data_IF_749975431749
#
_entry.id   IF_749975431749
#
_cell.length_a   1.000
_cell.length_b   1.000
_cell.length_c   1.000
_cell.angle_alpha   90.00
_cell.angle_beta   90.00
_cell.angle_gamma   90.00
#
_symmetry.space_group_name_H-M   'P 1'
#
loop_
_entity.id
_entity.type
_entity.pdbx_description
1 polymer ?
#
# COMPACT_ATOMS: atom_id res chain seq x y z
N UNK A 1 13.28 16.43 10.57
CA UNK A 1 14.29 17.60 10.55
C UNK A 1 15.26 17.27 9.41
N UNK A 2 14.83 18.17 8.53
CA UNK A 2 16.40 18.12 7.97
C UNK A 2 17.51 18.91 8.13
N UNK A 3 17.86 18.05 9.41
CA UNK A 3 19.00 18.59 9.86
C UNK A 3 20.42 19.18 9.62
N UNK A 4 20.78 18.38 8.08
CA UNK A 4 21.72 18.86 7.26
C UNK A 4 21.26 20.45 6.90
N UNK A 5 19.89 20.63 6.32
CA UNK A 5 19.73 21.99 5.82
C UNK A 5 20.06 23.00 7.54
N UNK A 6 19.70 22.65 8.55
CA UNK A 6 19.60 23.76 9.58
C UNK A 6 21.00 23.88 9.86
N UNK A 7 21.91 22.44 9.86
CA UNK A 7 23.37 22.74 10.58
C UNK A 7 24.45 23.68 8.91
N UNK A 8 23.68 23.21 7.86
CA UNK A 8 24.30 24.55 6.74
C UNK A 8 23.84 25.58 7.02
N UNK A 9 23.01 26.18 7.10
CA UNK A 9 21.80 27.33 7.10
C UNK A 9 21.89 27.62 5.78
N UNK A 10 21.10 26.36 5.56
CA UNK A 10 20.97 26.16 3.75
C UNK A 10 19.42 26.56 3.99
N UNK A 11 18.82 26.67 3.30
CA UNK A 11 16.87 26.87 2.98
C UNK A 11 16.27 27.03 3.97
N UNK A 12 16.39 28.24 4.98
CA UNK A 12 16.47 28.45 6.00
C UNK A 12 14.70 28.80 6.39
N UNK A 13 13.96 29.00 4.87
CA UNK A 13 12.40 28.72 4.43
C UNK A 13 11.99 27.30 5.32
N UNK A 14 12.51 26.50 4.42
CA UNK A 14 12.28 25.06 4.60
C UNK A 14 12.41 24.73 5.82
N UNK A 15 13.23 25.24 6.48
CA UNK A 15 14.02 25.15 7.95
C UNK A 15 12.69 25.56 9.26
N UNK A 16 12.42 26.31 8.71
CA UNK A 16 11.05 26.98 9.78
C UNK A 16 10.04 26.72 9.57
N UNK A 17 9.90 26.09 7.95
CA UNK A 17 8.50 25.42 7.57
C UNK A 17 8.37 23.87 8.55
N UNK A 18 9.50 23.25 8.63
CA UNK A 18 9.54 22.01 9.24
C UNK A 18 9.58 22.20 10.43
N UNK A 19 10.07 23.40 11.13
CA UNK A 19 10.12 23.29 12.69
C UNK A 19 9.03 24.05 13.36
N UNK A 20 8.03 24.58 12.37
CA UNK A 20 6.53 24.98 12.39
C UNK A 20 5.91 23.81 12.59
N UNK A 21 5.53 22.43 11.47
CA UNK A 21 4.73 21.65 11.65
C UNK A 21 5.69 20.72 12.82
N UNK A 22 6.58 20.09 13.36
CA UNK A 22 6.79 19.76 14.27
C UNK A 22 6.48 20.11 15.33
N UNK A 23 6.32 21.63 15.90
CA UNK A 23 5.87 22.21 17.21
C UNK A 23 4.69 21.79 17.07
N UNK A 24 3.19 21.52 16.07
CA UNK A 24 2.51 21.52 15.99
C UNK A 24 1.62 20.43 16.27
N UNK A 25 2.28 19.46 15.64
CA UNK A 25 2.42 18.07 15.63
C UNK A 25 3.09 16.92 16.73
N UNK A 26 3.44 17.66 17.52
CA UNK A 26 3.62 17.01 18.64
C UNK A 26 2.09 16.85 19.80
N UNK A 27 2.09 15.60 19.85
CA UNK A 27 1.25 15.46 20.98
C UNK A 27 0.65 15.70 22.03
N UNK A 28 -0.45 15.97 23.28
CA UNK A 28 -0.63 16.61 24.07
C UNK A 28 0.57 16.19 25.93
N UNK A 29 1.44 15.01 25.19
CA UNK A 29 2.20 14.66 26.02
C UNK A 29 3.56 14.87 25.80
N UNK A 30 4.05 15.40 24.73
CA UNK A 30 5.19 15.93 23.81
C UNK A 30 6.12 14.72 22.98
N UNK A 31 4.79 13.51 22.59
CA UNK A 31 5.31 12.48 21.61
C UNK A 31 5.37 13.35 20.14
N UNK A 32 5.76 12.54 19.05
CA UNK A 32 5.15 12.80 17.57
C UNK A 32 4.83 11.23 17.25
N UNK A 33 3.60 11.23 16.83
CA UNK A 33 3.55 9.83 15.73
C UNK A 33 4.87 9.65 14.48
N UNK A 34 5.04 8.55 14.65
CA UNK A 34 6.12 7.80 13.56
C UNK A 34 5.56 8.41 11.94
N UNK A 35 4.40 8.11 11.75
CA UNK A 35 3.66 8.24 10.44
C UNK A 35 2.48 8.18 10.56
N UNK A 36 1.20 9.11 10.19
CA UNK A 36 0.07 8.58 9.81
C UNK A 36 0.10 7.74 8.93
N UNK A 37 -0.86 6.44 9.46
CA UNK A 37 -1.28 5.53 8.92
C UNK A 37 -2.83 4.96 8.87
N UNK A 38 -3.57 6.57 7.84
CA UNK A 38 -4.73 6.50 7.78
C UNK A 38 -5.14 5.57 6.56
N UNK A 39 -4.43 5.39 5.54
CA UNK A 39 -5.14 4.16 4.89
C UNK A 39 -4.78 2.81 5.15
N UNK A 40 -3.78 2.75 5.93
CA UNK A 40 -3.60 1.05 6.39
C UNK A 40 -4.10 0.87 6.96
N UNK A 41 -4.28 1.85 8.23
CA UNK A 41 -5.36 1.29 9.10
C UNK A 41 -6.86 1.45 8.56
N UNK A 42 -7.13 2.13 7.81
CA UNK A 42 -8.52 2.08 7.18
C UNK A 42 -8.37 0.16 6.51
N UNK A 43 -7.68 0.11 5.46
CA UNK A 43 -7.79 -1.00 4.92
C UNK A 43 -8.35 -2.10 5.68
N UNK A 44 -7.09 -2.87 6.97
CA UNK A 44 -7.60 -3.79 7.78
C UNK A 44 -9.10 -3.09 8.93
N UNK A 45 -9.47 -2.54 8.76
CA UNK A 45 -10.82 -2.16 9.45
C UNK A 45 -11.67 -2.45 8.25
N UNK A 46 -11.99 -2.30 7.66
CA UNK A 46 -12.54 -2.06 6.28
C UNK A 46 -12.59 -3.86 5.67
N UNK A 47 -11.44 -4.57 5.39
CA UNK A 47 -11.26 -6.06 5.43
C UNK A 47 -12.03 -6.99 6.31
N UNK A 48 -11.43 -6.20 7.60
CA UNK A 48 -12.52 -6.94 9.05
C UNK A 48 -13.73 -7.17 8.98
N UNK A 49 -13.90 -5.75 8.33
CA UNK A 49 -15.87 -5.37 8.07
C UNK A 49 -16.17 -5.76 7.34
N UNK A 50 -15.75 -6.22 6.46
CA UNK A 50 -16.55 -7.14 4.94
C UNK A 50 -16.24 -8.72 5.13
N UNK A 51 -15.34 -9.12 5.66
CA UNK A 51 -15.05 -10.43 6.32
C UNK A 51 -16.19 -10.76 7.18
N UNK A 52 -16.58 -9.88 8.05
CA UNK A 52 -17.48 -9.93 8.99
C UNK A 52 -18.92 -10.22 8.65
N UNK A 53 -18.97 -9.76 7.34
CA UNK A 53 -20.42 -9.64 6.55
C UNK A 53 -20.99 -8.60 6.36
N UNK A 54 -20.34 -7.45 6.74
CA UNK A 54 -21.05 -5.77 6.88
C UNK A 54 -20.71 -4.90 5.80
N UNK A 55 -20.76 -5.78 4.84
CA UNK A 55 -20.28 -4.83 3.20
C UNK A 55 -21.49 -3.74 2.73
N UNK A 56 -22.71 -3.84 3.50
CA UNK A 56 -23.98 -3.06 3.44
C UNK A 56 -23.83 -2.18 4.27
N UNK A 57 -22.77 -2.11 5.40
CA UNK A 57 -22.73 -0.87 6.42
C UNK A 57 -22.29 0.52 5.57
N UNK A 58 -23.24 1.42 5.85
CA UNK A 58 -23.53 2.74 4.99
C UNK A 58 -22.37 3.70 5.24
N UNK A 59 -21.60 3.17 6.21
CA UNK A 59 -20.59 3.98 7.01
C UNK A 59 -18.90 3.84 5.74
N UNK A 60 -19.25 2.66 5.37
CA UNK A 60 -18.16 2.29 4.08
C UNK A 60 -18.49 2.90 2.90
N UNK A 61 -19.28 4.03 2.58
CA UNK A 61 -19.51 4.97 1.56
C UNK A 61 -18.27 5.64 1.93
N UNK A 62 -18.13 5.98 3.24
CA UNK A 62 -16.81 7.22 3.37
C UNK A 62 -15.57 6.56 3.19
N UNK A 63 -15.41 5.01 3.73
CA UNK A 63 -13.96 4.37 3.33
C UNK A 63 -14.20 4.34 1.79
N UNK A 64 -14.92 4.31 0.95
CA UNK A 64 -14.95 4.33 -0.64
C UNK A 64 -14.20 5.64 -1.19
N UNK A 65 -14.87 6.59 -1.14
CA UNK A 65 -14.23 7.85 -0.84
C UNK A 65 -13.34 8.44 -0.55
N UNK A 66 -12.59 8.05 0.73
CA UNK A 66 -11.31 7.91 1.17
C UNK A 66 -10.29 6.94 0.30
N UNK A 67 -10.64 5.83 0.00
CA UNK A 67 -9.47 5.75 -0.82
C UNK A 67 -9.41 5.99 -2.32
N UNK A 68 -10.65 6.01 -2.95
CA UNK A 68 -10.76 6.97 -3.97
C UNK A 68 -9.47 7.68 -4.13
N UNK A 69 -9.83 8.92 -3.31
CA UNK A 69 -8.90 10.14 -2.79
C UNK A 69 -7.89 10.19 -3.01
N UNK A 70 -7.64 8.60 -1.95
CA UNK A 70 -5.54 8.85 -1.43
C UNK A 70 -5.31 7.63 -2.78
N UNK A 71 -5.75 7.81 -3.92
CA UNK A 71 -5.17 6.60 -5.02
C UNK A 71 -4.73 7.97 -5.57
N UNK A 72 -2.71 7.84 -6.07
CA UNK A 72 -1.86 8.60 -7.12
C UNK A 72 -2.50 8.59 -8.23
N UNK A 73 -2.61 9.77 -8.43
CA UNK A 73 -3.02 10.22 -9.98
C UNK A 73 -1.57 10.22 -10.92
N UNK A 74 -0.76 10.70 -10.60
CA UNK A 74 0.91 11.04 -10.92
C UNK A 74 1.66 9.88 -10.55
N UNK A 75 2.90 9.98 -11.31
CA UNK A 75 3.74 9.18 -11.35
C UNK A 75 4.56 9.26 -9.65
N UNK A 76 4.98 8.32 -9.46
CA UNK A 76 6.33 9.13 -8.04
C UNK A 76 7.80 9.03 -9.22
N UNK A 77 8.34 10.01 -9.59
CA UNK A 77 9.51 9.76 -10.44
C UNK A 77 10.65 9.74 -9.52
N UNK A 78 11.03 10.07 -8.25
CA UNK A 78 11.94 9.60 -7.48
C UNK A 78 12.46 7.94 -7.67
N UNK A 79 11.49 7.19 -7.85
CA UNK A 79 11.94 5.40 -8.14
C UNK A 79 11.18 5.40 -9.65
N UNK A 80 10.53 6.16 -10.30
CA UNK A 80 10.27 5.94 -11.72
C UNK A 80 9.05 4.72 -11.78
N UNK A 81 8.20 5.41 -10.87
CA UNK A 81 6.85 4.41 -10.03
C UNK A 81 5.90 5.24 -11.05
N UNK A 82 5.25 4.10 -11.55
CA UNK A 82 3.95 4.21 -12.69
C UNK A 82 2.99 4.98 -11.80
N UNK A 83 1.62 6.00 -12.06
CA UNK A 83 0.81 6.20 -10.86
C UNK A 83 -0.17 4.57 -11.10
N UNK A 84 -1.26 5.04 -9.87
CA UNK A 84 -2.72 3.84 -9.73
C UNK A 84 -2.28 3.24 -8.51
N UNK A 85 -1.34 3.84 -8.04
CA UNK A 85 -0.88 3.35 -6.27
C UNK A 85 -1.62 4.20 -5.33
N UNK A 86 -1.95 3.00 -4.20
CA UNK A 86 -1.50 3.72 -3.34
C UNK A 86 -0.36 3.23 -1.96
N UNK A 87 -0.87 4.60 -0.90
CA UNK A 87 0.40 3.99 0.17
C UNK A 87 -0.09 4.48 1.85
N UNK A 88 0.43 4.29 2.38
CA UNK A 88 -0.14 4.12 3.82
C UNK A 88 -1.00 5.34 4.55
N UNK A 89 -0.41 6.70 4.12
CA UNK A 89 -1.32 7.48 4.57
C UNK A 89 -2.07 9.03 3.90
N UNK A 90 -1.59 9.62 3.42
CA UNK A 90 -2.15 10.87 2.65
C UNK A 90 -2.38 11.12 1.17
N UNK A 91 -2.45 11.53 1.00
CA UNK A 91 -2.90 11.57 -1.16
C UNK A 91 -1.60 11.79 -1.88
N UNK A 92 -0.65 12.35 -0.61
CA UNK A 92 0.97 12.27 -1.18
C UNK A 92 1.37 11.15 -0.90
N UNK A 93 1.14 10.33 -0.39
CA UNK A 93 1.93 9.27 -0.04
C UNK A 93 2.85 8.52 -0.90
N UNK A 94 3.88 7.60 -0.71
CA UNK A 94 4.95 6.59 -0.97
C UNK A 94 4.47 5.41 -1.63
N UNK A 95 4.99 4.89 -2.83
CA UNK A 95 4.13 3.75 -3.04
C UNK A 95 4.24 2.24 -2.60
N UNK A 96 3.12 2.13 -2.10
CA UNK A 96 3.25 0.27 -1.18
C UNK A 96 2.30 -0.51 -2.06
N UNK A 97 2.96 -1.35 -2.28
CA UNK A 97 2.13 -2.65 -3.04
C UNK A 97 1.20 -3.53 -2.08
N UNK A 98 1.55 -3.26 -0.87
CA UNK A 98 0.72 -3.73 0.50
C UNK A 98 -0.66 -2.92 0.05
N UNK A 99 -0.45 -1.38 0.27
CA UNK A 99 -1.69 -0.73 0.73
C UNK A 99 -2.28 -0.67 -1.23
N UNK A 100 -1.88 -0.90 -1.69
CA UNK A 100 -2.52 -1.04 -3.39
C UNK A 100 -3.06 -2.18 -3.31
N UNK A 101 -2.99 -3.70 -2.90
CA UNK A 101 -3.51 -4.37 -2.68
C UNK A 101 -4.56 -4.43 -2.08
N UNK A 102 -4.51 -4.14 -1.00
CA UNK A 102 -5.37 -4.07 0.03
C UNK A 102 -6.68 -3.10 -0.51
N UNK A 103 -6.50 -2.29 -0.54
CA UNK A 103 -7.32 -0.61 -0.98
C UNK A 103 -8.01 -1.01 -2.30
N UNK A 104 -7.14 -2.08 -3.67
CA UNK A 104 -8.07 -2.59 -4.77
C UNK A 104 -8.83 -3.32 -4.64
N UNK A 105 -8.35 -4.43 -3.64
CA UNK A 105 -9.31 -5.78 -3.29
C UNK A 105 -10.86 -4.96 -2.64
N UNK A 106 -10.12 -4.24 -1.73
CA UNK A 106 -11.76 -3.52 -0.99
C UNK A 106 -12.64 -2.86 -1.74
N UNK A 107 -11.87 -2.48 -3.18
CA UNK A 107 -12.85 -1.26 -3.78
C UNK A 107 -13.75 -2.61 -4.87
N UNK A 108 -13.19 -3.21 -5.18
CA UNK A 108 -13.52 -4.56 -5.49
C UNK A 108 -15.08 -4.91 -4.92
N UNK A 109 -14.59 -5.39 -3.78
CA UNK A 109 -15.55 -6.32 -2.63
C UNK A 109 -16.99 -5.71 -2.11
N UNK A 110 -16.88 -3.97 -2.19
CA UNK A 110 -17.58 -3.19 -1.79
C UNK A 110 -18.62 -3.24 -2.78
N UNK A 111 -19.81 -3.14 -1.96
CA UNK A 111 -21.19 -3.15 -3.55
C UNK A 111 -21.12 -2.16 -4.51
N UNK A 112 -21.43 -2.53 -6.14
CA UNK A 112 -21.18 -2.33 -6.66
C UNK A 112 -19.15 -2.10 -7.43
N UNK A 113 -18.90 -2.52 -6.59
CA UNK A 113 -17.41 -2.58 -6.37
C UNK A 113 -16.70 -3.47 -8.59
N UNK A 114 -17.31 -3.92 -8.83
CA UNK A 114 -16.93 -4.83 -9.96
C UNK A 114 -16.70 -3.82 -11.40
N UNK A 115 -17.19 -2.00 -11.14
CA UNK A 115 -17.30 -1.49 -11.93
C UNK A 115 -16.21 -0.20 -11.54
N UNK A 116 -15.63 -0.36 -10.55
CA UNK A 116 -14.55 0.80 -10.16
C UNK A 116 -13.27 1.06 -10.55
N UNK A 117 -13.15 2.00 -11.37
CA UNK A 117 -11.98 2.25 -12.04
C UNK A 117 -11.11 2.61 -11.15
N UNK A 118 -11.06 2.72 -9.95
CA UNK A 118 -9.93 3.23 -8.86
C UNK A 118 -9.26 1.82 -8.81
N UNK A 119 -10.19 0.40 -8.48
CA UNK A 119 -9.88 -0.80 -8.35
C UNK A 119 -9.38 -1.42 -9.34
N UNK A 120 -10.03 -1.14 -10.93
CA UNK A 120 -9.44 -1.83 -11.77
C UNK A 120 -7.53 -1.24 -11.67
N UNK A 121 -7.50 0.20 -11.79
CA UNK A 121 -6.10 1.16 -11.98
C UNK A 121 -4.85 0.23 -11.23
N UNK A 122 -5.57 -0.07 -9.82
CA UNK A 122 -4.68 -0.37 -8.38
C UNK A 122 -3.99 -2.15 -9.16
N UNK A 123 -5.37 -2.62 -9.62
CA UNK A 123 -4.73 -3.98 -10.65
C UNK A 123 -4.23 -3.98 -11.40
N UNK A 124 -4.25 -3.08 -12.03
CA UNK A 124 -3.22 -2.79 -13.49
C UNK A 124 -1.80 -2.36 -12.84
N UNK A 125 -1.83 -1.77 -12.09
CA UNK A 125 -0.77 -1.31 -11.09
C UNK A 125 0.32 -2.40 -10.64
N UNK A 126 -0.49 -3.06 -9.41
CA UNK A 126 0.07 -4.34 -9.21
C UNK A 126 0.63 -5.77 -10.40
N UNK A 127 0.04 -5.20 -11.64
CA UNK A 127 0.13 -6.19 -12.60
C UNK A 127 1.69 -5.64 -13.19
N UNK A 128 1.30 -4.88 -13.52
CA UNK A 128 2.48 -4.08 -13.72
C UNK A 128 4.20 -3.77 -13.36
N UNK A 129 4.13 -3.95 -12.05
CA UNK A 129 4.99 -4.03 -10.49
C UNK A 129 5.11 -5.44 -10.39
N UNK A 130 4.87 -6.38 -10.58
CA UNK A 130 5.04 -8.11 -10.15
C UNK A 130 6.47 -8.61 -10.51
N UNK A 131 7.42 -8.32 -9.59
CA UNK A 131 8.71 -9.41 -9.75
C UNK A 131 8.74 -10.51 -10.76
N UNK A 132 10.07 -10.18 -11.92
CA UNK A 132 10.35 -11.63 -12.26
C UNK A 132 10.10 -12.88 -11.37
N UNK A 133 10.59 -13.04 -10.50
CA UNK A 133 10.14 -13.76 -9.64
C UNK A 133 8.52 -14.50 -8.87
N UNK A 134 7.51 -13.55 -9.56
CA UNK A 134 6.67 -13.76 -9.03
C UNK A 134 5.98 -13.11 -7.46
N UNK A 135 6.41 -12.16 -7.30
CA UNK A 135 6.42 -11.88 -5.48
C UNK A 135 6.23 -10.20 -5.82
N UNK A 136 5.82 -9.45 -5.27
CA UNK A 136 5.81 -8.28 -5.13
C UNK A 136 6.84 -7.38 -4.20
N UNK A 137 7.75 -6.52 -4.63
CA UNK A 137 8.37 -5.78 -3.84
C UNK A 137 7.66 -4.31 -3.97
N UNK A 138 8.03 -3.97 -2.64
CA UNK A 138 7.56 -2.76 -2.00
C UNK A 138 6.91 -1.12 -2.79
N UNK A 139 8.20 -1.14 -3.93
CA UNK A 139 7.40 -0.04 -5.12
C UNK A 139 8.14 -0.12 -6.64
N UNK A 140 9.27 -0.65 -6.25
CA UNK A 140 9.98 -0.66 -7.69
C UNK A 140 10.24 -2.45 -7.94
N UNK A 141 9.62 -2.72 -9.04
CA UNK A 141 9.90 -3.91 -9.07
C UNK A 141 11.25 -4.89 -9.24
N UNK A 142 11.70 -5.71 -8.96
CA UNK A 142 12.87 -6.67 -8.80
C UNK A 142 13.84 -6.01 -8.01
N UNK A 143 13.37 -5.48 -6.36
CA UNK A 143 13.80 -4.16 -5.76
C UNK A 143 14.83 -5.88 -4.72
N UNK A 144 15.67 -5.53 -4.26
CA UNK A 144 16.97 -6.45 -3.62
C UNK A 144 16.47 -6.14 -2.01
N UNK A 145 16.64 -7.36 -0.92
CA UNK A 145 16.74 -7.21 0.22
C UNK A 145 16.86 -5.20 1.33
N UNK A 146 16.36 -5.32 1.72
CA UNK A 146 16.83 -4.09 2.59
C UNK A 146 15.70 -2.79 2.92
N UNK A 147 14.65 -3.51 3.12
CA UNK A 147 13.04 -2.81 3.27
C UNK A 147 12.26 -2.67 2.34
N UNK A 148 13.19 -2.51 0.75
CA UNK A 148 12.30 -2.19 -0.31
C UNK A 148 11.95 -4.11 -1.00
N UNK A 149 12.61 -5.19 -0.75
CA UNK A 149 12.36 -6.29 -1.53
C UNK A 149 11.52 -7.08 -1.47
N UNK A 150 10.73 -7.87 -1.68
CA UNK A 150 9.42 -8.56 -2.15
C UNK A 150 9.84 -9.13 -0.25
N UNK A 151 8.10 -9.61 0.31
CA UNK A 151 8.00 -10.22 1.51
C UNK A 151 6.71 -11.20 0.99
N UNK A 152 6.37 -12.13 1.99
CA UNK A 152 5.77 -13.27 1.98
C UNK A 152 4.62 -12.46 2.27
N UNK A 153 3.97 -11.89 3.37
CA UNK A 153 2.55 -10.86 3.22
C UNK A 153 2.25 -10.21 2.10
N UNK A 154 3.39 -9.29 1.62
CA UNK A 154 2.84 -8.81 0.14
C UNK A 154 2.62 -9.95 -0.65
N UNK A 155 3.19 -10.21 -1.30
CA UNK A 155 2.86 -11.60 -1.90
C UNK A 155 1.96 -12.15 -1.89
N UNK A 156 0.82 -12.74 -0.73
CA UNK A 156 -0.02 -12.93 -0.14
C UNK A 156 -1.36 -12.31 -0.53
N UNK A 157 -0.85 -10.92 0.09
CA UNK A 157 -2.05 -9.70 -0.33
C UNK A 157 -1.97 -9.19 -1.96
N UNK A 158 -1.19 -9.42 -2.73
CA UNK A 158 -1.19 -9.02 -3.83
C UNK A 158 -2.17 -10.31 -4.71
N UNK A 159 -2.02 -11.71 -4.41
CA UNK A 159 -2.58 -12.73 -4.91
C UNK A 159 -3.99 -12.78 -4.17
N UNK A 160 -4.71 -12.00 -3.11
CA UNK A 160 -5.71 -11.99 -3.19
C UNK A 160 -6.67 -10.94 -3.34
N UNK A 161 -5.65 -9.72 -4.13
CA UNK A 161 -6.73 -8.98 -4.82
C UNK A 161 -6.65 -9.05 -6.15
N UNK A 162 -5.80 -9.77 -6.47
CA UNK A 162 -5.64 -10.46 -7.80
C UNK A 162 -7.29 -11.29 -8.22
N UNK A 163 -7.23 -12.31 -6.90
CA UNK A 163 -8.57 -13.46 -6.93
C UNK A 163 -9.63 -12.44 -6.76
N UNK A 164 -9.53 -11.29 -5.85
CA UNK A 164 -11.12 -10.55 -5.86
C UNK A 164 -11.21 -9.75 -6.72
N UNK A 165 -10.30 -9.31 -7.78
CA UNK A 165 -10.76 -8.93 -9.35
C UNK A 165 -11.31 -9.72 -10.22
N UNK A 166 -11.46 -11.26 -10.30
CA UNK A 166 -11.98 -11.85 -10.59
C UNK A 166 -10.47 -12.93 -11.33
N UNK A 167 -9.28 -12.51 -11.22
CA UNK A 167 -8.56 -13.77 -12.15
C UNK A 167 -8.71 -14.67 -11.46
N UNK A 168 -8.59 -15.84 -12.47
CA UNK A 168 -8.52 -17.07 -12.30
C UNK A 168 -7.44 -17.26 -11.09
N UNK A 169 -7.80 -18.83 -10.49
CA UNK A 169 -6.75 -19.69 -9.26
C UNK A 169 -5.92 -19.82 -10.54
N UNK A 170 -5.86 -20.13 -11.70
CA UNK A 170 -4.73 -20.92 -12.93
C UNK A 170 -3.71 -19.39 -13.24
N UNK A 171 -4.63 -18.48 -13.26
CA UNK A 171 -3.86 -16.88 -13.54
C UNK A 171 -2.34 -17.55 -13.14
N UNK A 172 -1.39 -16.77 -14.89
CA UNK A 172 -0.12 -16.79 -14.19
C UNK A 172 0.61 -15.70 -13.31
N UNK A 173 -0.17 -14.81 -13.52
CA UNK A 173 0.12 -14.11 -12.29
C UNK A 173 0.67 -14.80 -10.63
N UNK A 174 -0.68 -15.02 -10.29
CA UNK A 174 -0.90 -15.81 -9.34
C UNK A 174 -0.45 -17.19 -8.98
N UNK A 175 -0.54 -18.39 -10.19
CA UNK A 175 0.33 -19.28 -9.98
C UNK A 175 1.96 -19.10 -9.82
N UNK A 176 2.32 -17.80 -10.45
CA UNK A 176 3.87 -17.59 -10.16
C UNK A 176 4.23 -17.23 -8.84
N UNK A 177 2.91 -16.69 -7.85
CA UNK A 177 3.34 -16.16 -6.42
C UNK A 177 3.28 -17.04 -5.65
N UNK A 178 2.45 -18.11 -5.85
CA UNK A 178 1.89 -19.54 -5.26
C UNK A 178 3.05 -20.52 -5.51
N UNK A 179 3.74 -20.08 -6.76
CA UNK A 179 5.17 -21.60 -6.81
C UNK A 179 6.17 -20.33 -5.84
N UNK A 180 6.13 -19.56 -5.61
CA UNK A 180 7.46 -18.70 -5.09
C UNK A 180 6.96 -18.87 -3.18
N UNK A 181 5.83 -18.40 -2.74
CA UNK A 181 5.66 -18.84 -1.39
C UNK A 181 5.41 -20.34 -1.18
N UNK A 182 5.18 -21.16 -1.85
CA UNK A 182 5.42 -22.58 -1.75
C UNK A 182 7.31 -22.80 -2.12
N UNK A 183 7.92 -21.98 -2.14
CA UNK A 183 9.11 -22.63 -2.13
C UNK A 183 10.14 -21.73 -1.16
N UNK A 184 9.48 -20.28 -0.44
CA UNK A 184 10.45 -20.21 0.78
C UNK A 184 9.25 -20.23 2.01
N UNK A 185 8.72 -21.31 2.22
CA UNK A 185 7.64 -21.73 3.06
C UNK A 185 8.81 -22.41 4.32
N UNK A 186 8.83 -22.51 5.02
CA UNK A 186 9.97 -23.18 6.48
C UNK A 186 9.50 -24.71 6.00
N UNK A 187 10.05 -26.01 6.51
CA UNK A 187 9.87 -26.90 6.66
C UNK A 187 8.33 -27.39 8.10
N UNK A 188 8.63 -26.47 8.72
CA UNK A 188 7.84 -26.22 10.02
C UNK A 188 6.11 -25.45 9.12
N UNK A 189 6.38 -25.16 8.33
CA UNK A 189 4.88 -24.40 7.69
C UNK A 189 4.88 -22.78 7.63
N UNK A 190 6.10 -22.55 8.48
CA UNK A 190 6.24 -21.12 8.77
C UNK A 190 6.76 -19.93 7.40
N UNK A 191 6.43 -18.70 7.27
CA UNK A 191 7.32 -18.13 6.93
C UNK A 191 8.12 -16.94 7.41
N UNK A 192 9.33 -16.56 6.97
CA UNK A 192 10.09 -15.31 7.61
C UNK A 192 9.46 -14.18 7.80
N UNK A 193 9.44 -13.58 8.90
CA UNK A 193 8.51 -12.50 9.51
C UNK A 193 10.06 -11.16 9.04
N UNK A 194 9.90 -10.27 8.31
CA UNK A 194 10.61 -9.25 8.04
C UNK A 194 10.59 -8.25 9.32
#
# INVERSE_FOLDING_TARGET
>A
ICLGLARSGRAPDLTAAAARWLRRAAGPDGSWDLMPLDVTWTNFATAALLEAGHAADPRLAATRAMLRAHQQKEPFDAFGCPPGFWGFSSPRSWPMALETAEAGSLLFRLPGGADDGHARDGIAWLTATQDSAGTWSLCVRDSKPGGFGPCPQMTAKAVGALLDSGAPPGDARVARALRRLAAVQRPDGSYEAL
#
